data_IF_606046057033
#
_entry.id   IF_606046057033
#
_cell.length_a   1.000
_cell.length_b   1.000
_cell.length_c   1.000
_cell.angle_alpha   90.00
_cell.angle_beta   90.00
_cell.angle_gamma   90.00
#
_symmetry.space_group_name_H-M   'P 1'
#
loop_
_entity.id
_entity.type
_entity.pdbx_description
1 polymer ?
#
# COMPACT_ATOMS: atom_id res chain seq x y z
N UNK A 1 2.47 4.60 13.53
CA UNK A 1 3.76 2.93 13.24
C UNK A 1 4.54 3.17 11.86
N UNK A 2 5.56 3.00 12.04
CA UNK A 2 6.86 3.46 10.96
C UNK A 2 6.80 2.00 10.21
N UNK A 3 8.22 1.68 8.98
CA UNK A 3 8.49 0.66 9.24
C UNK A 3 9.20 0.20 10.21
N UNK A 4 10.28 1.09 10.77
CA UNK A 4 11.39 0.41 11.51
C UNK A 4 10.39 -0.14 12.93
N UNK A 5 9.38 0.07 12.82
CA UNK A 5 8.20 -0.11 14.11
C UNK A 5 7.82 -1.57 13.76
N UNK A 6 7.55 -1.85 12.51
CA UNK A 6 6.61 -2.69 11.56
C UNK A 6 8.04 -4.31 11.69
N UNK A 7 9.10 -3.55 11.40
CA UNK A 7 10.26 -4.16 11.39
C UNK A 7 10.98 -4.83 12.80
N UNK A 8 10.30 -4.11 13.56
CA UNK A 8 10.90 -4.71 15.05
C UNK A 8 9.74 -5.37 15.83
N UNK A 9 8.89 -5.32 15.64
CA UNK A 9 7.53 -6.32 15.80
C UNK A 9 7.37 -7.53 15.27
N UNK A 10 7.98 -7.48 13.84
CA UNK A 10 7.92 -8.95 13.34
C UNK A 10 8.97 -9.59 13.98
N UNK A 11 10.59 -8.72 14.19
CA UNK A 11 11.59 -9.62 14.40
C UNK A 11 11.18 -10.26 16.01
N UNK A 12 10.46 -9.72 16.59
CA UNK A 12 10.30 -10.08 17.62
C UNK A 12 9.27 -11.30 18.28
N UNK A 13 8.29 -11.14 16.78
CA UNK A 13 7.15 -12.24 17.17
C UNK A 13 8.11 -13.52 16.28
N UNK A 14 8.71 -13.68 15.14
CA UNK A 14 9.69 -14.62 14.51
C UNK A 14 10.81 -14.90 15.22
N UNK A 15 11.10 -14.17 16.69
CA UNK A 15 12.60 -14.61 17.18
C UNK A 15 13.71 -14.39 15.81
N UNK A 16 13.57 -13.53 15.02
CA UNK A 16 14.83 -13.06 14.29
C UNK A 16 15.72 -11.82 14.71
N UNK A 17 16.83 -11.60 13.60
CA UNK A 17 16.79 -10.35 14.19
C UNK A 17 16.38 -9.28 12.88
N UNK A 18 16.30 -8.02 13.73
CA UNK A 18 15.86 -7.15 12.61
C UNK A 18 16.38 -7.28 11.26
N UNK A 19 17.23 -7.36 11.09
CA UNK A 19 18.20 -7.20 10.16
C UNK A 19 17.72 -8.27 8.67
N UNK A 20 17.80 -9.56 9.44
CA UNK A 20 16.96 -10.71 8.46
C UNK A 20 15.49 -10.04 8.66
N UNK A 21 14.67 -9.61 9.19
CA UNK A 21 13.24 -8.99 8.77
C UNK A 21 13.08 -8.14 8.02
N UNK A 22 14.49 -6.91 8.13
CA UNK A 22 14.34 -5.36 7.47
C UNK A 22 14.93 -6.32 5.92
N UNK A 23 15.40 -7.15 5.31
CA UNK A 23 15.96 -7.72 4.61
C UNK A 23 14.88 -8.28 3.70
N UNK A 24 13.78 -9.53 4.35
CA UNK A 24 13.29 -10.05 3.69
C UNK A 24 11.83 -8.88 3.53
N UNK A 25 11.22 -7.98 4.40
CA UNK A 25 10.18 -7.15 3.86
C UNK A 25 10.88 -5.82 2.74
N UNK A 26 12.00 -5.49 3.02
CA UNK A 26 12.64 -4.79 1.62
C UNK A 26 12.32 -5.43 0.56
N UNK A 27 12.80 -6.92 0.23
CA UNK A 27 12.29 -7.75 -1.04
C UNK A 27 11.25 -7.60 -0.94
N UNK A 28 10.50 -8.03 -0.37
CA UNK A 28 8.52 -8.05 -0.54
C UNK A 28 8.40 -6.59 -0.91
N UNK A 29 8.43 -5.43 -0.43
CA UNK A 29 8.21 -4.45 -1.19
C UNK A 29 8.68 -3.82 -2.43
N UNK A 30 9.63 -4.54 -2.72
CA UNK A 30 10.32 -4.13 -4.29
C UNK A 30 9.34 -5.49 -4.86
N UNK A 31 9.51 -6.48 -4.68
CA UNK A 31 8.63 -7.23 -5.18
C UNK A 31 7.41 -6.97 -5.29
N UNK A 32 6.60 -6.06 -4.89
CA UNK A 32 5.28 -5.94 -4.64
C UNK A 32 5.42 -4.41 -5.95
N UNK A 33 6.49 -3.56 -5.76
CA UNK A 33 6.46 -2.07 -6.60
C UNK A 33 6.66 -2.56 -7.67
N UNK A 34 7.82 -3.69 -8.49
CA UNK A 34 7.94 -4.33 -9.25
C UNK A 34 7.07 -5.02 -10.34
N UNK A 35 5.88 -5.78 -9.60
CA UNK A 35 4.92 -6.10 -10.35
C UNK A 35 3.51 -4.47 -10.96
N UNK A 36 3.74 -3.35 -9.51
CA UNK A 36 2.37 -2.53 -9.77
C UNK A 36 2.93 -2.01 -11.00
N UNK A 37 4.34 -1.68 -11.41
CA UNK A 37 5.23 -1.12 -12.18
C UNK A 37 4.72 -1.70 -13.42
N UNK A 38 4.71 -3.04 -13.24
CA UNK A 38 4.45 -3.55 -14.77
C UNK A 38 2.50 -3.77 -15.01
N UNK A 39 1.46 -3.44 -14.06
CA UNK A 39 0.31 -3.04 -14.36
C UNK A 39 0.23 -4.64 -13.90
N UNK A 40 0.85 -5.24 -12.90
CA UNK A 40 0.08 -7.09 -12.69
C UNK A 40 -0.48 -6.72 -11.39
N UNK A 41 -1.77 -7.11 -10.88
CA UNK A 41 -2.48 -6.60 -9.85
C UNK A 41 -1.52 -8.08 -8.59
N UNK A 42 -1.62 -7.98 -7.51
CA UNK A 42 -1.06 -8.78 -6.27
C UNK A 42 -2.09 -8.91 -5.33
N UNK A 43 -2.71 -10.38 -5.65
CA UNK A 43 -3.82 -10.74 -4.13
C UNK A 43 -2.84 -11.40 -3.41
N UNK A 44 -2.85 -10.82 -1.88
CA UNK A 44 -2.64 -11.57 -0.93
C UNK A 44 -3.87 -11.90 0.24
N UNK A 45 -4.12 -13.25 -0.45
CA UNK A 45 -5.22 -13.78 0.38
C UNK A 45 -4.96 -13.72 2.18
N UNK A 46 -6.84 -13.29 2.32
CA UNK A 46 -6.24 -12.88 3.47
C UNK A 46 -6.34 -11.43 3.96
N UNK A 47 -5.44 -11.16 3.49
CA UNK A 47 -4.64 -9.50 3.74
C UNK A 47 -5.57 -8.36 2.54
N UNK A 48 -5.41 -8.51 1.10
CA UNK A 48 -6.36 -7.51 0.26
C UNK A 48 -5.32 -7.65 -0.86
N UNK A 49 -5.78 -6.77 -1.79
CA UNK A 49 -5.47 -7.02 -2.90
C UNK A 49 -4.75 -5.25 -3.49
N UNK A 50 -3.58 -5.31 -4.09
CA UNK A 50 -3.28 -4.06 -4.84
C UNK A 50 -3.18 -3.97 -6.09
N UNK A 51 -3.72 -2.87 -6.43
CA UNK A 51 -3.72 -2.76 -8.03
C UNK A 51 -3.49 -1.34 -8.43
N UNK A 52 -3.19 -1.31 -9.92
CA UNK A 52 -3.22 -0.16 -10.41
C UNK A 52 -4.51 0.49 -11.11
N UNK A 53 -4.70 2.06 -10.32
CA UNK A 53 -5.67 2.80 -11.48
C UNK A 53 -5.43 3.84 -12.33
N UNK A 54 -5.77 3.28 -13.33
CA UNK A 54 -5.27 5.11 -14.44
C UNK A 54 -6.23 5.98 -14.27
N UNK A 55 -5.69 7.18 -14.74
CA UNK A 55 -7.23 8.35 -14.62
C UNK A 55 -6.34 9.02 -15.86
N UNK A 56 -7.04 9.56 -16.88
CA UNK A 56 -7.40 10.16 -17.98
C UNK A 56 -6.11 11.70 -17.57
N UNK A 57 -6.07 12.45 -18.46
CA UNK A 57 -5.28 14.00 -18.45
C UNK A 57 -6.45 14.93 -18.14
N UNK A 58 -6.83 15.31 -17.57
CA UNK A 58 -7.55 16.72 -16.65
C UNK A 58 -7.56 18.22 -16.50
N UNK A 59 -8.19 19.05 -16.28
CA UNK A 59 -8.32 20.47 -15.83
C UNK A 59 -8.60 20.39 -14.42
N UNK A 60 -7.61 20.86 -13.41
CA UNK A 60 -8.38 21.28 -12.46
C UNK A 60 -7.81 22.69 -12.05
N UNK A 61 -7.63 23.21 -10.59
CA UNK A 61 -7.27 24.49 -10.37
C UNK A 61 -6.59 24.38 -9.47
N UNK A 62 -5.74 25.35 -9.26
CA UNK A 62 -4.70 25.65 -7.69
C UNK A 62 -5.29 26.53 -6.85
N UNK A 63 -5.99 25.15 -5.58
CA UNK A 63 -7.08 26.16 -4.63
C UNK A 63 -6.10 27.12 -4.16
N UNK A 64 -5.07 27.50 -3.75
CA UNK A 64 -4.72 28.71 -3.26
C UNK A 64 -4.89 30.46 -4.09
N UNK A 65 -4.37 30.01 -5.68
CA UNK A 65 -4.45 30.89 -6.46
C UNK A 65 -5.74 30.68 -7.56
N UNK A 66 -6.56 29.58 -7.51
CA UNK A 66 -7.79 29.26 -8.53
C UNK A 66 -6.91 29.62 -9.74
N UNK A 67 -5.96 29.37 -10.31
CA UNK A 67 -5.11 28.99 -11.12
C UNK A 67 -5.69 27.64 -12.15
N UNK A 68 -6.04 27.71 -13.31
CA UNK A 68 -5.99 26.50 -14.23
C UNK A 68 -4.18 25.49 -14.31
N UNK A 69 -4.79 23.96 -13.89
CA UNK A 69 -3.87 23.56 -13.78
C UNK A 69 -4.28 22.70 -14.48
N UNK A 70 -3.38 21.63 -15.60
CA UNK A 70 -3.07 20.90 -16.46
C UNK A 70 -2.24 19.70 -15.41
N UNK A 71 -3.61 18.77 -15.32
CA UNK A 71 -3.00 17.33 -14.30
C UNK A 71 -2.87 16.58 -15.48
N UNK A 72 -1.66 15.49 -15.73
CA UNK A 72 -1.68 14.86 -16.50
C UNK A 72 -2.35 13.04 -16.18
N UNK A 73 -2.34 12.48 -17.65
CA UNK A 73 -2.48 11.05 -16.88
C UNK A 73 -1.84 10.87 -16.40
N UNK A 74 -1.83 9.54 -15.93
CA UNK A 74 -0.89 8.89 -14.95
C UNK A 74 -1.39 7.59 -14.08
N UNK A 75 -0.97 6.66 -13.34
CA UNK A 75 -1.09 5.66 -12.94
C UNK A 75 -1.36 5.95 -11.19
N UNK A 76 -1.89 5.42 -10.25
CA UNK A 76 -2.17 5.07 -8.96
C UNK A 76 -2.36 4.13 -8.54
N UNK A 77 -1.80 3.73 -7.22
CA UNK A 77 -2.45 2.01 -6.63
C UNK A 77 -3.48 2.29 -5.74
N UNK A 78 -4.06 1.15 -5.84
CA UNK A 78 -5.62 1.21 -5.29
C UNK A 78 -5.03 -0.10 -4.45
N UNK A 79 -5.35 -0.15 -3.12
CA UNK A 79 -5.11 -1.02 -2.04
C UNK A 79 -7.01 -1.43 -1.39
N UNK A 80 -7.32 -2.82 -2.23
CA UNK A 80 -8.72 -3.26 -1.54
C UNK A 80 -8.47 -4.56 -0.63
N UNK A 81 -8.70 -3.77 0.80
CA UNK A 81 -8.63 -4.80 2.11
C UNK A 81 -9.34 -6.21 1.64
N UNK A 82 -8.47 -7.15 2.27
CA UNK A 82 -9.71 -8.49 2.15
C UNK A 82 -9.94 -8.59 3.65
N UNK A 83 -10.82 -9.80 3.92
CA UNK A 83 -11.54 -10.35 4.58
C UNK A 83 -11.25 -9.96 5.97
N UNK A 84 -9.61 -10.54 5.98
CA UNK A 84 -8.97 -10.59 7.57
C UNK A 84 -8.94 -9.11 7.93
N UNK A 85 -8.42 -8.13 7.18
CA UNK A 85 -8.30 -6.65 7.74
C UNK A 85 -9.79 -6.54 8.22
N UNK A 86 -11.07 -6.33 7.00
CA UNK A 86 -12.09 -6.38 7.66
C UNK A 86 -12.90 -6.53 8.76
N UNK A 87 -12.49 -7.93 9.43
CA UNK A 87 -13.15 -9.08 10.40
C UNK A 87 -12.66 -7.85 11.62
N UNK A 88 -11.24 -7.42 11.27
CA UNK A 88 -10.82 -7.03 12.41
C UNK A 88 -10.83 -5.77 12.93
N UNK A 89 -11.68 -4.96 11.63
CA UNK A 89 -12.16 -3.59 11.97
C UNK A 89 -13.48 -4.03 12.30
N UNK A 90 -14.12 -4.93 11.98
CA UNK A 90 -15.91 -5.03 12.28
C UNK A 90 -16.20 -5.32 14.09
N UNK A 91 -14.82 -5.93 14.84
CA UNK A 91 -15.10 -6.31 15.56
C UNK A 91 -14.95 -5.09 16.82
N UNK A 92 -14.57 -4.56 16.33
CA UNK A 92 -14.20 -2.67 17.07
C UNK A 92 -15.28 -2.17 17.03
N UNK A 93 -16.07 -1.99 16.56
CA UNK A 93 -17.66 -1.65 16.42
C UNK A 93 -18.47 -2.54 16.85
N UNK A 94 -18.10 -3.68 17.45
CA UNK A 94 -19.16 -3.86 18.19
C UNK A 94 -19.33 -4.05 19.89
N UNK A 95 -18.02 -3.32 20.02
CA UNK A 95 -17.82 -2.57 21.87
C UNK A 95 -18.48 -1.56 21.92
#
# INVERSE_FOLDING_TARGET
MIKKDIVAAVALRTANSQAQVQYILDTFFETVTESLARDEPITITGFGRFSTVRYSARKGHNPQTMEPLDIPAGRRVRFTPGIGIERALKVEKQT
#
